data_IF_044822742131
#
_entry.id   IF_044822742131
#
_cell.length_a   1.000
_cell.length_b   1.000
_cell.length_c   1.000
_cell.angle_alpha   90.00
_cell.angle_beta   90.00
_cell.angle_gamma   90.00
#
_symmetry.space_group_name_H-M   'P 1'
#
loop_
_entity.id
_entity.type
_entity.pdbx_description
1 polymer ?
#
# COMPACT_ATOMS: atom_id res chain seq x y z
N UNK A 1 -16.95 6.32 -26.84
CA UNK A 1 -15.68 6.89 -25.85
C UNK A 1 -14.80 7.46 -27.07
N UNK A 2 -14.21 6.95 -27.23
CA UNK A 2 -12.81 6.87 -28.29
C UNK A 2 -13.11 8.20 -29.22
N UNK A 3 -13.89 7.43 -29.90
CA UNK A 3 -14.13 8.48 -31.23
C UNK A 3 -14.80 9.85 -30.95
N UNK A 4 -15.73 9.64 -29.22
CA UNK A 4 -16.19 11.07 -28.95
C UNK A 4 -15.39 11.90 -28.54
N UNK A 5 -14.34 11.69 -27.70
CA UNK A 5 -12.42 12.29 -27.49
C UNK A 5 -12.14 13.07 -28.73
N UNK A 6 -12.01 12.19 -29.48
CA UNK A 6 -11.16 12.67 -30.96
C UNK A 6 -12.32 13.60 -31.55
N UNK A 7 -13.37 13.42 -31.76
CA UNK A 7 -14.14 14.76 -32.31
C UNK A 7 -14.15 15.84 -31.20
N UNK A 8 -14.14 15.95 -29.96
CA UNK A 8 -13.99 16.92 -28.77
C UNK A 8 -12.77 17.47 -29.25
N UNK A 9 -11.68 16.67 -29.53
CA UNK A 9 -10.43 17.21 -29.11
C UNK A 9 -9.63 16.63 -30.24
N UNK A 10 -9.70 17.27 -31.77
CA UNK A 10 -9.27 16.56 -32.96
C UNK A 10 -7.83 17.10 -32.99
N UNK A 11 -7.18 17.93 -32.22
CA UNK A 11 -5.76 18.23 -32.45
C UNK A 11 -5.37 17.53 -31.32
N UNK A 12 -5.73 16.93 -30.19
CA UNK A 12 -5.30 16.18 -28.98
C UNK A 12 -4.27 15.06 -29.26
N UNK A 13 -3.15 14.94 -28.73
CA UNK A 13 -2.39 13.45 -28.38
C UNK A 13 -2.72 13.01 -27.35
N UNK A 14 -2.86 12.01 -26.74
CA UNK A 14 -3.22 11.13 -25.77
C UNK A 14 -2.27 10.32 -25.50
N UNK A 15 -1.98 10.05 -23.91
CA UNK A 15 -1.29 9.16 -23.01
C UNK A 15 -2.83 8.59 -22.51
N UNK A 16 -2.63 7.20 -22.66
CA UNK A 16 -3.51 6.35 -21.73
C UNK A 16 -2.80 5.55 -20.37
N UNK A 17 -3.24 5.62 -19.17
CA UNK A 17 -2.72 5.08 -18.00
C UNK A 17 -3.86 4.36 -17.50
N UNK A 18 -3.37 2.62 -17.76
CA UNK A 18 -4.56 2.16 -17.20
C UNK A 18 -4.18 0.90 -16.08
N UNK A 19 -4.82 0.91 -14.96
CA UNK A 19 -4.63 -0.01 -13.90
C UNK A 19 -6.02 -1.17 -14.30
N UNK A 20 -5.02 -2.45 -14.48
CA UNK A 20 -5.17 -3.81 -15.02
C UNK A 20 -5.44 -4.53 -13.69
N UNK A 21 -6.19 -5.77 -14.03
CA UNK A 21 -6.37 -6.85 -13.37
C UNK A 21 -5.12 -8.01 -13.73
N UNK A 22 -5.01 -8.25 -12.72
CA UNK A 22 -3.52 -9.49 -13.39
C UNK A 22 -2.42 -9.39 -13.88
N UNK A 23 -1.48 -9.79 -14.88
CA UNK A 23 -0.57 -10.21 -15.17
C UNK A 23 -1.08 -10.39 -16.68
N UNK A 24 -2.01 -10.71 -17.62
CA UNK A 24 -1.99 -10.37 -18.63
C UNK A 24 -2.37 -9.11 -19.20
N UNK A 25 -1.81 -8.62 -20.45
CA UNK A 25 -2.36 -7.28 -21.51
C UNK A 25 -3.52 -6.84 -21.41
N UNK A 26 -4.44 -6.14 -20.94
CA UNK A 26 -5.70 -5.86 -20.90
C UNK A 26 -6.28 -5.68 -22.72
N UNK A 27 -7.60 -6.17 -22.66
CA UNK A 27 -8.32 -6.26 -24.33
C UNK A 27 -8.22 -4.91 -24.24
N UNK A 28 -8.66 -3.91 -23.57
CA UNK A 28 -8.76 -2.52 -23.82
C UNK A 28 -7.59 -1.51 -23.99
N UNK A 29 -6.54 -1.86 -23.24
CA UNK A 29 -4.98 -1.69 -24.16
C UNK A 29 -4.58 -1.77 -25.76
N UNK A 30 -5.46 -2.79 -25.98
CA UNK A 30 -5.23 -3.28 -27.25
C UNK A 30 -5.99 -2.23 -28.11
N UNK A 31 -7.65 -2.42 -27.75
CA UNK A 31 -8.00 -1.57 -28.70
C UNK A 31 -7.74 0.01 -28.67
N UNK A 32 -7.37 0.39 -27.64
CA UNK A 32 -6.67 1.62 -27.50
C UNK A 32 -5.89 1.74 -28.18
N UNK A 33 -4.45 0.54 -28.31
CA UNK A 33 -3.52 0.98 -28.69
C UNK A 33 -4.06 1.23 -30.62
N UNK A 34 -4.78 0.40 -30.79
CA UNK A 34 -5.40 0.44 -32.15
C UNK A 34 -6.07 1.98 -32.63
N UNK A 35 -6.40 2.77 -31.90
CA UNK A 35 -6.79 4.49 -32.21
C UNK A 35 -5.84 5.53 -32.12
N UNK A 36 -4.35 4.70 -32.24
CA UNK A 36 -3.13 5.82 -32.14
C UNK A 36 -2.71 6.32 -30.82
N UNK A 37 -3.45 5.82 -30.02
CA UNK A 37 -2.62 6.37 -28.17
C UNK A 37 -1.82 5.40 -27.94
N UNK A 38 -1.30 6.47 -26.71
CA UNK A 38 -0.09 5.55 -26.09
C UNK A 38 -0.34 5.35 -24.95
N UNK A 39 -0.51 3.51 -24.97
CA UNK A 39 -0.75 3.15 -23.46
C UNK A 39 -0.13 2.46 -22.74
N UNK A 40 0.23 3.20 -21.44
CA UNK A 40 0.74 2.02 -20.26
C UNK A 40 0.35 1.61 -19.19
N UNK A 41 0.39 0.00 -19.26
CA UNK A 41 -0.43 -0.68 -18.17
C UNK A 41 0.52 -0.55 -16.58
N UNK A 42 -0.48 -0.36 -15.48
CA UNK A 42 0.26 -0.56 -14.17
C UNK A 42 -0.88 -1.71 -13.52
N UNK A 43 -0.38 -2.51 -12.53
CA UNK A 43 -1.15 -3.41 -11.62
C UNK A 43 -2.31 -2.44 -10.89
N UNK A 44 -3.72 -2.73 -10.81
CA UNK A 44 -4.19 -2.56 -9.91
C UNK A 44 -3.88 -2.47 -8.66
N UNK A 45 -3.33 -2.97 -8.23
CA UNK A 45 -2.96 -4.08 -6.35
C UNK A 45 -1.45 -3.85 -6.42
N UNK A 46 -1.07 -4.24 -5.44
CA UNK A 46 0.44 -4.68 -4.96
C UNK A 46 -0.03 -5.39 -3.53
N UNK A 47 -0.03 -6.65 -3.73
CA UNK A 47 -0.18 -7.69 -2.22
C UNK A 47 -1.59 -7.33 -1.79
N UNK A 48 -2.34 -7.23 -2.21
CA UNK A 48 -3.62 -6.86 -1.82
C UNK A 48 -4.31 -4.89 -1.58
N UNK A 49 -2.98 -4.18 -1.25
CA UNK A 49 -2.84 -2.98 -1.43
C UNK A 49 -3.36 -2.32 -2.69
N UNK A 50 -4.20 -1.62 -2.91
CA UNK A 50 -4.73 -0.92 -4.24
C UNK A 50 -3.63 0.29 -4.51
N UNK A 51 -2.43 -0.01 -4.61
CA UNK A 51 -1.18 0.89 -4.67
C UNK A 51 -0.29 0.21 -5.53
N UNK A 52 0.47 1.15 -6.13
CA UNK A 52 1.76 0.45 -6.78
C UNK A 52 2.89 1.05 -5.92
N UNK A 53 4.63 0.37 -5.86
CA UNK A 53 5.52 0.48 -5.72
C UNK A 53 5.89 1.38 -5.80
N UNK A 54 6.95 2.08 -5.31
CA UNK A 54 6.96 3.78 -5.26
C UNK A 54 8.18 3.77 -6.94
N UNK A 55 8.78 2.94 -7.31
CA UNK A 55 9.48 3.24 -8.35
C UNK A 55 8.07 3.46 -9.13
N UNK A 56 7.18 2.49 -9.40
CA UNK A 56 6.25 2.70 -10.35
C UNK A 56 5.26 4.10 -10.55
N UNK A 57 5.09 4.29 -9.32
CA UNK A 57 4.43 6.04 -8.56
C UNK A 57 5.56 6.77 -9.70
N UNK A 58 6.96 6.85 -9.41
CA UNK A 58 7.54 7.46 -9.84
C UNK A 58 7.36 7.92 -11.38
N UNK A 59 7.46 6.20 -11.68
CA UNK A 59 7.40 6.37 -13.15
C UNK A 59 6.42 6.65 -13.99
N UNK A 60 4.67 6.57 -13.41
CA UNK A 60 3.69 7.20 -13.76
C UNK A 60 3.69 9.04 -13.46
N UNK A 61 4.33 9.80 -12.29
CA UNK A 61 4.40 10.46 -12.07
C UNK A 61 5.00 11.51 -13.71
N UNK A 62 6.51 11.02 -13.36
CA UNK A 62 7.70 11.91 -14.21
C UNK A 62 7.08 11.32 -16.00
N UNK A 63 6.31 10.44 -16.10
CA UNK A 63 5.69 10.39 -17.51
C UNK A 63 4.47 11.24 -17.80
N UNK A 64 4.06 11.43 -16.80
CA UNK A 64 2.51 12.06 -16.69
C UNK A 64 3.05 13.98 -17.05
N UNK A 65 3.87 14.06 -16.05
CA UNK A 65 4.68 15.86 -16.18
C UNK A 65 5.28 15.62 -17.61
N UNK A 66 6.13 14.87 -17.66
CA UNK A 66 6.50 15.26 -19.12
C UNK A 66 5.58 15.11 -20.55
N UNK A 67 4.50 14.31 -20.09
CA UNK A 67 3.65 14.47 -21.63
C UNK A 67 2.91 15.70 -21.50
N UNK A 68 2.13 15.62 -20.59
CA UNK A 68 1.01 17.15 -20.01
C UNK A 68 2.29 18.39 -20.22
N UNK A 69 3.77 18.29 -20.17
CA UNK A 69 4.35 19.68 -20.06
C UNK A 69 4.91 20.12 -21.48
N UNK A 70 4.64 18.66 -22.52
CA UNK A 70 5.15 19.21 -23.98
C UNK A 70 4.51 20.45 -24.18
N UNK A 71 5.95 21.47 -25.16
CA UNK A 71 5.24 22.92 -26.00
C UNK A 71 4.53 22.43 -26.86
N UNK A 72 3.90 23.14 -27.45
CA UNK A 72 3.05 23.09 -28.78
C UNK A 72 1.83 22.01 -29.24
N UNK A 73 2.03 21.33 -28.26
CA UNK A 73 0.75 19.70 -28.69
C UNK A 73 -0.70 20.07 -27.70
N UNK A 74 -0.98 19.98 -27.69
CA UNK A 74 -2.48 20.00 -26.76
C UNK A 74 -2.58 18.49 -26.26
N UNK A 75 -2.25 17.88 -24.98
CA UNK A 75 -1.63 16.82 -24.25
C UNK A 75 -2.88 16.72 -23.69
N UNK A 76 -3.38 15.20 -23.73
CA UNK A 76 -4.45 14.90 -23.05
C UNK A 76 -3.92 13.40 -22.22
N UNK A 77 -4.41 13.33 -20.82
CA UNK A 77 -3.93 12.07 -20.15
C UNK A 77 -5.40 11.72 -20.00
N UNK A 78 -5.43 10.31 -19.99
CA UNK A 78 -6.58 9.36 -19.92
C UNK A 78 -6.03 8.33 -18.80
N UNK A 79 -7.30 8.55 -17.68
CA UNK A 79 -6.75 7.61 -16.69
C UNK A 79 -8.23 6.50 -16.65
N UNK A 80 -7.14 4.99 -16.56
CA UNK A 80 -8.50 3.70 -16.91
C UNK A 80 -8.20 2.77 -15.76
N UNK A 81 -9.60 2.26 -14.84
CA UNK A 81 -8.67 0.96 -14.46
C UNK A 81 -9.92 0.11 -14.53
N UNK A 82 -9.40 -0.95 -14.70
CA UNK A 82 -10.42 -2.17 -14.74
C UNK A 82 -11.40 -2.48 -13.17
N UNK A 83 -12.47 -3.15 -13.06
CA UNK A 83 -13.26 -3.69 -11.79
C UNK A 83 -12.37 -3.42 -10.67
N UNK A 84 -12.39 -3.14 -9.66
CA UNK A 84 -11.41 -2.62 -8.62
C UNK A 84 -10.27 -2.15 -8.59
N UNK A 85 -10.07 -1.73 -9.58
CA UNK A 85 -9.11 -0.66 -9.61
C UNK A 85 -9.35 1.21 -9.51
N UNK A 86 -10.35 1.55 -9.01
CA UNK A 86 -10.77 2.35 -8.71
C UNK A 86 -10.27 3.51 -7.66
N UNK A 87 -9.78 2.36 -6.52
CA UNK A 87 -8.58 3.22 -5.43
C UNK A 87 -7.73 3.81 -5.54
N UNK A 88 -6.63 2.19 -6.44
CA UNK A 88 -5.34 3.01 -7.27
C UNK A 88 -5.62 4.40 -8.26
N UNK A 89 -6.59 4.04 -9.25
CA UNK A 89 -6.42 5.40 -10.01
C UNK A 89 -6.86 6.91 -9.16
N UNK A 90 -8.17 6.54 -8.15
CA UNK A 90 -8.12 7.57 -7.32
C UNK A 90 -6.65 8.05 -6.56
N UNK A 91 -5.75 7.25 -5.87
CA UNK A 91 -4.18 7.93 -5.46
C UNK A 91 -3.06 8.11 -6.45
N UNK A 92 -3.48 7.78 -7.57
CA UNK A 92 -2.14 8.13 -8.32
C UNK A 92 -2.86 9.80 -8.65
N UNK A 93 -4.01 9.77 -9.20
CA UNK A 93 -4.49 11.31 -9.65
C UNK A 93 -4.45 11.95 -8.44
N UNK A 94 -4.44 11.66 -7.12
CA UNK A 94 -4.27 12.72 -6.35
C UNK A 94 -2.98 12.80 -5.91
N UNK A 95 -1.91 11.75 -6.15
CA UNK A 95 -0.40 11.96 -6.26
C UNK A 95 0.12 12.60 -7.32
N UNK A 96 -0.60 13.04 -8.86
CA UNK A 96 -0.14 13.49 -9.80
C UNK A 96 -0.63 15.43 -9.17
N UNK A 97 -1.66 15.57 -8.71
CA UNK A 97 -2.22 16.99 -8.73
C UNK A 97 -1.57 17.62 -7.53
N UNK A 98 -0.87 16.79 -6.43
CA UNK A 98 0.02 17.20 -5.38
C UNK A 98 1.30 17.07 -5.89
N UNK A 99 2.08 16.18 -6.99
CA UNK A 99 3.26 16.46 -7.47
C UNK A 99 3.50 17.63 -8.30
N UNK A 100 2.07 17.84 -9.29
CA UNK A 100 2.45 19.02 -10.46
C UNK A 100 1.67 20.38 -9.77
N UNK A 101 2.07 20.29 -7.73
CA UNK A 101 1.21 21.29 -6.87
C UNK A 101 0.53 22.26 -7.50
N UNK A 102 -0.75 21.55 -8.29
CA UNK A 102 -2.07 22.07 -8.35
C UNK A 102 -2.92 22.18 -7.23
N UNK A 103 -2.89 21.07 -6.30
CA UNK A 103 -3.29 20.94 -4.87
C UNK A 103 -2.33 20.98 -4.17
N UNK A 104 -2.90 21.10 -2.48
CA UNK A 104 -2.11 21.09 -1.35
C UNK A 104 -3.05 20.44 -0.09
N UNK A 105 -2.20 19.71 0.47
CA UNK A 105 -3.00 18.62 1.43
C UNK A 105 -3.58 17.19 1.02
N UNK A 106 -2.38 16.68 1.43
CA UNK A 106 -2.50 14.80 0.79
C UNK A 106 -3.83 14.65 1.16
N UNK A 107 -4.21 14.40 2.47
CA UNK A 107 -5.68 13.79 2.91
C UNK A 107 -6.76 14.62 2.01
N UNK A 108 -7.39 16.00 1.71
CA UNK A 108 -7.78 16.74 1.42
C UNK A 108 -8.49 16.51 -0.13
N UNK A 109 -7.27 16.08 -1.10
CA UNK A 109 -6.71 15.95 -2.26
C UNK A 109 -7.15 14.65 -2.92
N UNK A 110 -6.79 13.67 -1.91
CA UNK A 110 -7.41 12.10 -1.62
C UNK A 110 -9.04 12.61 -1.61
N UNK A 111 -9.19 12.53 -0.48
CA UNK A 111 -11.11 12.78 -0.27
C UNK A 111 -11.56 13.78 -1.35
N UNK A 112 -10.98 14.50 -2.33
CA UNK A 112 -11.81 14.91 -3.27
C UNK A 112 -11.64 14.31 -4.75
N UNK A 113 -10.49 13.67 -4.59
CA UNK A 113 -11.13 11.88 -6.03
C UNK A 113 -11.92 11.57 -5.75
N UNK A 114 -11.55 10.97 -4.04
CA UNK A 114 -12.98 9.89 -4.41
C UNK A 114 -13.92 10.42 -3.81
N UNK A 115 -14.66 11.31 -3.74
CA UNK A 115 -16.13 11.97 -3.92
C UNK A 115 -16.09 12.05 -5.81
N UNK A 116 -15.63 11.69 -6.64
CA UNK A 116 -15.80 12.00 -8.52
C UNK A 116 -16.63 9.95 -8.20
N UNK A 117 -16.86 9.40 -7.42
CA UNK A 117 -16.96 8.22 -7.19
C UNK A 117 -18.24 7.92 -5.86
N UNK A 118 -19.30 7.06 -6.18
CA UNK A 118 -20.18 6.46 -4.94
C UNK A 118 -19.58 5.85 -4.19
N UNK A 119 -19.73 6.46 -3.28
CA UNK A 119 -18.82 5.97 -1.52
C UNK A 119 -19.30 4.59 -1.21
N UNK A 120 -20.44 4.16 -1.43
CA UNK A 120 -21.33 2.87 -1.40
C UNK A 120 -20.50 1.70 -1.91
N UNK A 121 -19.86 2.19 -3.64
CA UNK A 121 -19.25 1.21 -4.61
C UNK A 121 -17.90 0.93 -3.91
N UNK A 122 -17.36 1.67 -2.71
CA UNK A 122 -16.01 1.40 -2.39
C UNK A 122 -16.38 0.37 -1.19
N UNK A 123 -17.16 0.61 -0.20
CA UNK A 123 -16.96 -0.07 1.19
C UNK A 123 -17.63 -1.87 0.38
N UNK A 124 -18.34 -1.96 -0.96
CA UNK A 124 -18.82 -2.86 -1.30
C UNK A 124 -17.68 -3.76 -1.93
N UNK A 125 -16.50 -3.20 -2.27
CA UNK A 125 -15.84 -3.62 -3.64
C UNK A 125 -14.32 -3.77 -2.72
N UNK A 126 -14.15 -3.19 -2.01
CA UNK A 126 -12.63 -3.38 -0.94
C UNK A 126 -13.05 -4.00 0.52
N UNK A 127 -12.22 -4.89 0.99
CA UNK A 127 -12.38 -5.43 2.14
C UNK A 127 -11.98 -4.18 3.24
N UNK A 128 -10.89 -3.68 2.95
CA UNK A 128 -10.14 -2.76 3.79
C UNK A 128 -10.66 -1.58 3.43
N UNK A 129 -9.77 -0.27 4.35
CA UNK A 129 -10.14 0.91 4.01
C UNK A 129 -8.57 1.29 3.25
N UNK A 130 -7.93 1.55 2.21
CA UNK A 130 -6.85 1.61 2.12
C UNK A 130 -5.88 3.39 2.39
N UNK A 131 -7.64 3.98 2.52
CA UNK A 131 -7.08 5.29 3.04
C UNK A 131 -5.40 5.90 3.34
N UNK A 132 -5.10 4.97 4.69
CA UNK A 132 -3.73 5.80 5.45
C UNK A 132 -2.45 4.96 5.08
N UNK A 133 -2.79 3.81 4.19
CA UNK A 133 -1.14 3.43 3.49
C UNK A 133 -1.23 4.51 2.23
N UNK A 134 -2.77 4.51 1.58
CA UNK A 134 -2.51 5.95 0.62
C UNK A 134 -1.75 7.11 0.77
N UNK A 135 -2.53 7.56 2.42
CA UNK A 135 -2.08 9.14 2.62
C UNK A 135 -0.56 9.19 2.80
N UNK A 136 0.08 8.17 3.34
CA UNK A 136 1.40 7.47 3.67
C UNK A 136 2.60 7.67 2.53
N UNK A 137 1.82 7.42 1.15
CA UNK A 137 2.25 7.37 0.06
C UNK A 137 2.31 8.70 -0.60
N UNK A 138 1.65 9.01 -0.34
CA UNK A 138 0.83 10.43 -0.93
C UNK A 138 1.86 11.72 0.14
N UNK A 139 2.07 11.59 1.35
CA UNK A 139 3.47 12.34 1.86
C UNK A 139 4.82 12.25 1.44
N UNK A 140 5.04 10.96 1.20
CA UNK A 140 6.20 10.48 0.39
C UNK A 140 6.63 11.31 -1.03
N UNK A 141 5.32 11.55 -1.69
CA UNK A 141 5.57 12.10 -3.02
C UNK A 141 5.69 13.67 -2.20
N UNK A 142 4.73 13.87 -2.21
CA UNK A 142 4.72 15.75 -1.22
C UNK A 142 5.92 15.72 -0.66
N UNK A 143 6.51 14.90 -0.14
CA UNK A 143 8.01 15.68 0.54
C UNK A 143 9.10 15.61 -0.26
N UNK A 144 9.19 14.89 -1.78
CA UNK A 144 9.86 14.69 -2.43
C UNK A 144 11.21 16.00 -2.49
N UNK A 145 11.00 17.61 -2.12
CA UNK A 145 11.89 18.42 -2.44
C UNK A 145 12.90 18.46 -1.40
N UNK A 146 12.42 17.73 -0.07
CA UNK A 146 13.10 17.49 0.65
C UNK A 146 14.72 16.89 0.52
N UNK A 147 14.97 15.63 -0.40
CA UNK A 147 15.87 15.00 -0.62
C UNK A 147 16.68 15.59 -1.85
N UNK A 148 17.81 15.36 -1.94
CA UNK A 148 18.78 15.52 -3.48
C UNK A 148 18.14 14.82 -4.86
N UNK A 149 17.62 13.36 -4.15
CA UNK A 149 16.98 12.72 -5.51
C UNK A 149 16.06 12.05 -5.14
N UNK A 150 14.62 11.91 -5.78
CA UNK A 150 13.60 11.64 -5.26
C UNK A 150 13.39 9.82 -6.33
N UNK A 151 12.67 8.84 -6.51
CA UNK A 151 12.65 8.32 -5.02
C UNK A 151 14.22 7.89 -4.31
N UNK A 152 14.20 8.30 -2.72
CA UNK A 152 15.50 7.83 -2.40
C UNK A 152 16.20 6.14 -2.79
N UNK A 153 17.00 6.43 -2.43
CA UNK A 153 17.61 5.06 -2.57
C UNK A 153 17.12 3.97 -1.53
N UNK A 154 16.96 2.66 -1.95
CA UNK A 154 16.10 1.70 -1.38
C UNK A 154 17.00 1.04 -0.04
N UNK A 155 16.71 1.35 1.42
CA UNK A 155 17.38 0.85 2.16
C UNK A 155 16.92 -0.57 3.01
N UNK A 156 17.85 -1.40 2.75
CA UNK A 156 18.01 -2.74 3.32
C UNK A 156 17.60 -2.73 4.56
N UNK A 157 16.39 -3.38 5.61
CA UNK A 157 16.55 -3.08 6.86
C UNK A 157 16.44 -4.71 7.51
N UNK A 158 16.34 -5.21 8.56
CA UNK A 158 16.00 -6.45 9.20
C UNK A 158 15.10 -6.09 9.85
N UNK A 159 13.73 -6.51 9.67
CA UNK A 159 12.69 -6.04 10.44
C UNK A 159 12.30 -7.43 11.80
N UNK A 160 12.74 -6.74 13.02
CA UNK A 160 12.71 -7.85 14.38
C UNK A 160 11.48 -8.15 15.29
N UNK A 161 11.05 -7.20 15.11
CA UNK A 161 9.28 -7.72 15.55
C UNK A 161 8.30 -6.51 15.58
N UNK A 162 7.03 -6.97 15.77
CA UNK A 162 5.89 -6.54 15.98
C UNK A 162 5.05 -6.10 16.65
N UNK A 163 5.39 -5.00 17.83
CA UNK A 163 4.45 -4.62 19.11
C UNK A 163 3.19 -4.19 18.87
N UNK A 164 2.68 -4.92 19.63
CA UNK A 164 1.11 -4.84 19.74
C UNK A 164 1.09 -3.93 20.91
N UNK A 165 0.46 -2.46 21.15
CA UNK A 165 -0.20 -2.20 22.54
C UNK A 165 -1.60 -1.05 22.33
N UNK A 166 -2.32 -1.47 24.06
CA UNK A 166 -3.61 -2.02 23.68
C UNK A 166 -4.09 -2.85 23.14
N UNK A 167 -3.85 -3.84 23.11
CA UNK A 167 -4.59 -5.37 21.92
C UNK A 167 -6.14 -4.88 21.93
N UNK A 168 -6.43 -5.18 20.51
CA UNK A 168 -7.94 -4.93 20.15
C UNK A 168 -8.61 -6.12 20.59
N UNK A 169 -10.36 -6.01 20.62
CA UNK A 169 -10.94 -6.99 21.09
C UNK A 169 -11.59 -7.07 20.36
N UNK A 170 -11.42 -9.07 20.11
CA UNK A 170 -12.02 -10.12 19.31
C UNK A 170 -12.18 -11.16 19.87
N UNK A 171 -12.71 -12.06 19.64
CA UNK A 171 -13.60 -13.63 20.06
C UNK A 171 -14.79 -13.28 21.73
N UNK A 172 -15.19 -12.21 21.03
CA UNK A 172 -16.82 -11.74 22.03
C UNK A 172 -15.76 -10.52 23.03
N UNK A 173 -14.72 -9.98 22.63
CA UNK A 173 -14.16 -9.07 23.49
C UNK A 173 -13.13 -9.29 24.34
N UNK A 174 -12.66 -10.58 24.42
CA UNK A 174 -11.28 -10.81 25.62
C UNK A 174 -9.97 -10.57 24.73
N UNK A 175 -9.98 -10.51 23.80
CA UNK A 175 -8.51 -10.29 23.18
C UNK A 175 -7.92 -10.66 21.81
N UNK A 176 -6.90 -11.10 21.63
CA UNK A 176 -7.13 -11.71 19.99
C UNK A 176 -5.82 -12.53 19.83
N UNK A 177 -5.83 -13.09 18.75
CA UNK A 177 -4.69 -14.83 18.29
C UNK A 177 -4.05 -14.00 17.04
N UNK A 178 -3.19 -13.10 17.17
CA UNK A 178 -2.73 -12.64 16.25
C UNK A 178 -1.58 -13.59 15.46
N UNK A 179 -1.67 -13.43 14.41
CA UNK A 179 -0.77 -14.03 13.43
C UNK A 179 -0.44 -13.08 12.08
N UNK A 180 0.97 -12.57 11.53
CA UNK A 180 1.73 -11.97 11.19
C UNK A 180 1.79 -11.99 9.65
N UNK A 181 1.91 -11.84 8.61
CA UNK A 181 2.80 -12.22 7.18
C UNK A 181 3.28 -10.61 6.75
N UNK A 182 4.50 -10.49 6.15
CA UNK A 182 5.00 -10.01 5.51
C UNK A 182 5.52 -10.22 4.41
N UNK A 183 5.23 -9.33 3.57
CA UNK A 183 5.51 -9.43 1.65
C UNK A 183 6.26 -8.46 1.32
N UNK A 184 7.04 -8.71 0.41
CA UNK A 184 8.19 -7.73 -0.29
C UNK A 184 9.00 -7.99 -1.43
N UNK A 185 9.61 -7.56 -2.17
CA UNK A 185 10.70 -8.30 -2.80
C UNK A 185 11.83 -9.12 -2.67
N UNK A 186 12.20 -9.89 -3.01
CA UNK A 186 12.88 -11.14 -2.53
C UNK A 186 14.49 -10.40 -2.31
N UNK A 187 15.05 -10.16 -0.93
CA UNK A 187 16.32 -9.65 -1.17
C UNK A 187 17.40 -10.54 -1.71
N UNK A 188 17.32 -11.86 -1.93
CA UNK A 188 18.19 -12.95 -2.35
C UNK A 188 18.22 -12.59 -3.67
N UNK A 189 17.34 -12.25 -4.68
CA UNK A 189 17.02 -11.33 -5.93
C UNK A 189 16.56 -10.28 -6.22
N UNK A 190 17.55 -9.08 -6.44
CA UNK A 190 17.65 -7.87 -6.53
C UNK A 190 16.94 -7.50 -7.82
N UNK A 191 17.24 -8.60 -8.84
CA UNK A 191 16.78 -8.56 -10.57
C UNK A 191 15.61 -8.73 -10.15
N UNK A 192 14.49 -9.33 -9.67
CA UNK A 192 13.46 -9.69 -9.60
C UNK A 192 12.82 -8.74 -8.81
N UNK A 193 11.72 -7.63 -8.99
CA UNK A 193 11.42 -6.65 -8.33
C UNK A 193 9.72 -7.38 -7.99
N UNK A 194 9.24 -8.43 -8.34
CA UNK A 194 7.75 -9.30 -7.81
C UNK A 194 8.01 -9.12 -6.13
N UNK A 195 6.94 -8.97 -5.64
CA UNK A 195 6.56 -9.22 -4.55
C UNK A 195 6.60 -10.83 -3.83
N UNK A 196 6.72 -11.21 -3.03
CA UNK A 196 6.55 -12.49 -2.43
C UNK A 196 6.07 -12.50 -0.56
N UNK A 197 5.97 -13.76 -0.21
CA UNK A 197 5.90 -13.60 1.32
C UNK A 197 7.15 -13.88 1.53
N UNK A 198 6.99 -13.07 2.37
CA UNK A 198 8.99 -12.77 3.23
C UNK A 198 8.85 -13.74 4.54
N UNK A 199 7.75 -13.45 5.05
CA UNK A 199 7.77 -14.22 7.11
C UNK A 199 5.54 -14.69 6.66
N UNK A 200 6.10 -15.73 7.53
CA UNK A 200 4.83 -15.59 7.86
C UNK A 200 4.64 -16.58 9.47
N UNK A 201 4.21 -15.91 10.63
CA UNK A 201 4.04 -17.03 11.74
C UNK A 201 3.87 -18.12 11.32
N UNK A 202 4.19 -19.23 12.26
CA UNK A 202 4.39 -20.50 11.76
C UNK A 202 3.37 -21.40 11.50
N UNK A 203 2.99 -22.07 10.74
CA UNK A 203 2.30 -22.85 10.01
C UNK A 203 1.29 -23.98 10.82
N UNK A 204 1.90 -23.64 12.45
CA UNK A 204 1.59 -24.77 13.82
C UNK A 204 -0.03 -23.94 14.33
N UNK A 205 -1.22 -23.16 13.26
CA UNK A 205 -1.51 -22.49 13.64
C UNK A 205 -2.34 -22.91 14.97
N UNK A 206 -2.70 -24.77 14.80
CA UNK A 206 -3.10 -25.17 16.58
C UNK A 206 -2.23 -24.46 17.37
N UNK A 207 -1.36 -23.43 17.84
CA UNK A 207 -0.99 -23.00 18.85
C UNK A 207 -0.36 -21.51 18.98
N UNK A 208 -1.33 -21.22 18.45
CA UNK A 208 -1.40 -20.07 18.08
C UNK A 208 -1.81 -19.26 19.73
N UNK A 209 -0.76 -18.35 20.22
CA UNK A 209 -1.41 -18.04 21.37
C UNK A 209 -2.72 -16.90 21.60
N UNK A 210 -3.95 -17.67 22.22
CA UNK A 210 -4.54 -15.93 22.88
C UNK A 210 -3.76 -14.90 23.50
N UNK A 211 -3.91 -14.02 23.30
CA UNK A 211 -3.29 -12.90 24.15
C UNK A 211 -4.64 -11.79 25.06
N UNK A 212 -4.95 -11.90 26.16
CA UNK A 212 -6.33 -11.38 26.66
C UNK A 212 -6.04 -10.11 26.85
N UNK A 213 -6.98 -9.31 26.63
CA UNK A 213 -6.85 -7.78 26.69
C UNK A 213 -6.24 -7.68 28.49
N UNK A 214 -7.32 -7.88 29.35
CA UNK A 214 -7.05 -7.69 30.54
C UNK A 214 -5.46 -8.52 31.17
N UNK A 215 -4.85 -9.29 31.05
CA UNK A 215 -3.70 -9.74 30.95
C UNK A 215 -2.59 -8.92 30.44
N UNK A 216 -2.40 -8.12 29.17
CA UNK A 216 -1.63 -7.96 28.34
C UNK A 216 -1.93 -6.72 27.82
N UNK A 217 -0.52 -5.54 28.76
CA UNK A 217 -0.88 -4.56 27.86
C UNK A 217 -0.33 -4.11 26.72
N UNK A 218 0.87 -5.28 26.46
CA UNK A 218 1.98 -5.24 24.88
C UNK A 218 1.82 -6.29 24.50
N UNK A 219 1.76 -6.70 23.33
CA UNK A 219 2.24 -8.29 22.96
C UNK A 219 3.35 -8.16 21.33
N UNK A 220 4.42 -8.51 22.32
CA UNK A 220 5.91 -8.78 20.80
C UNK A 220 5.43 -9.90 19.69
N UNK A 221 5.61 -9.65 18.49
CA UNK A 221 5.69 -11.06 18.04
C UNK A 221 6.74 -11.05 17.13
N UNK A 222 7.92 -11.69 17.02
CA UNK A 222 9.28 -11.60 16.68
C UNK A 222 9.01 -12.57 15.28
N UNK A 223 9.70 -11.77 14.41
CA UNK A 223 9.20 -11.76 12.69
C UNK A 223 10.31 -12.31 12.30
N UNK A 224 11.77 -11.44 12.77
CA UNK A 224 13.38 -11.90 12.36
C UNK A 224 13.18 -11.77 10.48
N UNK A 225 13.17 -10.95 9.69
CA UNK A 225 13.05 -10.97 8.54
C UNK A 225 13.92 -9.64 7.74
N UNK A 226 14.41 -9.83 6.58
CA UNK A 226 14.73 -9.12 5.67
C UNK A 226 14.11 -8.33 5.05
N UNK A 227 14.06 -7.04 4.52
CA UNK A 227 13.21 -6.31 3.64
C UNK A 227 13.94 -5.18 3.16
N UNK A 228 12.94 -5.07 2.17
CA UNK A 228 13.76 -3.93 1.24
C UNK A 228 12.76 -3.08 0.40
N UNK A 229 12.76 -2.13 -0.07
CA UNK A 229 11.99 -0.97 -1.01
C UNK A 229 10.51 -1.36 -0.43
N UNK A 230 9.21 -0.98 -0.71
CA UNK A 230 8.20 -2.41 -0.63
C UNK A 230 7.27 -2.46 0.24
N UNK A 231 7.13 -2.68 1.19
CA UNK A 231 6.90 -3.78 2.03
C UNK A 231 4.92 -3.81 2.46
N UNK A 232 4.62 -4.58 2.20
CA UNK A 232 3.17 -5.07 3.33
C UNK A 232 3.11 -6.02 4.17
N UNK A 233 2.83 -5.38 5.24
CA UNK A 233 3.09 -5.71 6.99
C UNK A 233 1.25 -6.16 6.95
N UNK A 234 0.79 -7.32 7.15
CA UNK A 234 -0.70 -7.79 7.53
C UNK A 234 -0.88 -8.45 8.78
N UNK A 235 -0.98 -8.17 9.81
CA UNK A 235 -1.30 -8.59 11.08
C UNK A 235 -3.17 -9.25 11.58
N UNK A 236 -3.20 -10.50 11.43
CA UNK A 236 -4.51 -11.08 11.63
C UNK A 236 -4.59 -11.88 12.59
N UNK A 237 -5.93 -12.00 12.92
CA UNK A 237 -6.97 -12.50 14.18
C UNK A 237 -7.23 -13.84 13.45
N UNK A 238 -6.80 -14.83 14.61
CA UNK A 238 -6.68 -16.25 14.20
C UNK A 238 -7.73 -16.82 15.13
N UNK A 239 -9.53 -16.74 14.64
CA UNK A 239 -10.59 -17.31 15.85
C UNK A 239 -9.76 -18.49 16.68
N UNK A 240 -10.87 -19.11 17.70
CA UNK A 240 -10.84 -20.22 18.60
C UNK A 240 -10.64 -21.79 17.69
N UNK A 241 -11.64 -21.68 17.05
CA UNK A 241 -11.79 -23.25 15.76
C UNK A 241 -10.17 -23.06 14.97
N UNK A 242 -9.14 -22.11 15.27
CA UNK A 242 -8.27 -21.93 14.26
C UNK A 242 -7.84 -22.02 12.88
N UNK A 243 -9.42 -21.81 12.05
CA UNK A 243 -10.38 -21.49 10.64
C UNK A 243 -10.05 -20.55 10.24
N UNK A 244 -10.82 -19.56 10.86
CA UNK A 244 -11.41 -18.10 10.36
C UNK A 244 -10.35 -17.39 10.80
N UNK A 245 -9.79 -16.55 9.83
CA UNK A 245 -8.77 -15.58 9.73
C UNK A 245 -9.46 -14.03 9.02
N UNK A 246 -9.49 -13.19 10.64
CA UNK A 246 -9.82 -11.89 10.30
C UNK A 246 -9.22 -10.57 10.27
N UNK A 247 -8.68 -10.03 9.35
CA UNK A 247 -7.78 -8.82 9.22
C UNK A 247 -7.43 -7.98 10.36
N UNK A 248 -7.13 -8.20 11.12
CA UNK A 248 -7.29 -6.57 12.16
C UNK A 248 -6.64 -5.36 11.55
N UNK A 249 -5.64 -5.88 10.80
CA UNK A 249 -5.13 -4.74 10.13
C UNK A 249 -3.90 -4.52 9.14
N UNK A 250 -4.17 -4.01 8.14
CA UNK A 250 -2.19 -4.18 7.02
C UNK A 250 -1.91 -2.62 6.86
N UNK A 251 -0.88 -2.72 6.36
CA UNK A 251 0.25 -1.76 6.16
C UNK A 251 1.26 -1.62 5.19
N UNK A 252 0.70 -0.54 3.96
CA UNK A 252 2.25 -0.74 3.63
C UNK A 252 3.13 0.07 3.17
N UNK A 253 4.26 0.52 3.72
CA UNK A 253 5.25 1.62 3.64
C UNK A 253 6.38 0.66 2.95
N UNK A 254 7.89 2.23 2.76
CA UNK A 254 8.86 1.38 1.71
C UNK A 254 9.62 2.38 3.06
N UNK A 255 10.47 1.05 2.92
CA UNK A 255 11.65 1.39 3.69
C UNK A 255 12.64 2.37 3.88
N UNK A 256 13.26 2.99 2.66
CA UNK A 256 13.71 4.74 2.68
C UNK A 256 13.72 5.74 3.54
N UNK A 257 12.13 5.54 4.00
CA UNK A 257 11.41 6.47 4.88
C UNK A 257 11.20 6.17 6.17
N UNK A 258 11.52 5.00 6.53
CA UNK A 258 11.20 4.65 8.27
C UNK A 258 12.64 5.10 8.90
N UNK A 259 12.33 5.87 9.70
CA UNK A 259 13.18 6.59 10.74
C UNK A 259 13.61 5.84 12.12
N UNK A 260 14.98 6.29 12.50
CA UNK A 260 15.40 5.85 13.82
C UNK A 260 14.93 3.84 14.03
N UNK A 261 15.29 3.34 13.15
CA UNK A 261 14.63 1.88 13.09
C UNK A 261 13.28 1.60 13.74
N UNK A 262 12.11 2.50 13.67
CA UNK A 262 11.34 2.26 13.84
C UNK A 262 10.16 2.89 13.28
N UNK A 263 8.62 1.78 13.27
CA UNK A 263 7.48 2.27 12.55
C UNK A 263 6.74 2.24 13.64
N UNK A 264 6.32 3.66 14.28
CA UNK A 264 5.20 3.42 15.05
C UNK A 264 3.61 4.13 14.32
N UNK A 265 2.60 3.40 14.11
CA UNK A 265 1.50 3.60 13.74
C UNK A 265 0.22 3.53 14.99
N UNK A 266 -0.58 4.49 14.80
CA UNK A 266 -1.86 5.13 15.69
C UNK A 266 -2.71 3.78 14.49
N UNK A 267 -3.95 4.15 15.74
CA UNK A 267 -5.02 3.73 14.78
C UNK A 267 -5.17 3.78 13.42
N UNK A 268 -5.58 5.22 13.12
CA UNK A 268 -5.77 5.67 11.85
C UNK A 268 -4.80 6.05 11.12
N UNK A 269 -3.56 5.32 11.42
CA UNK A 269 -2.47 5.14 10.62
C UNK A 269 -2.71 3.59 9.64
N UNK A 270 -3.39 2.81 9.92
CA UNK A 270 -3.42 1.42 9.83
C UNK A 270 -5.15 1.21 8.48
N UNK A 271 -4.44 0.38 7.38
CA UNK A 271 -5.52 0.08 6.83
C UNK A 271 -6.39 -1.37 7.50
N UNK A 272 -7.72 -1.11 7.75
CA UNK A 272 -8.51 -2.32 8.89
C UNK A 272 -9.87 -2.14 7.67
N UNK A 273 -10.75 -2.84 8.37
CA UNK A 273 -12.09 -2.90 7.83
C UNK A 273 -12.77 -1.58 8.44
N UNK A 274 -14.12 -1.26 7.24
CA UNK A 274 -14.79 0.09 7.20
C UNK A 274 -15.14 -0.35 9.09
N UNK A 275 -15.71 -1.26 9.14
CA UNK A 275 -16.95 -1.05 10.33
C UNK A 275 -16.32 -2.17 11.38
N UNK A 276 -14.72 -2.05 11.82
CA UNK A 276 -13.98 -2.62 12.60
C UNK A 276 -13.32 -1.34 13.97
N UNK A 277 -13.44 -0.39 13.34
CA UNK A 277 -12.79 0.68 14.46
C UNK A 277 -13.36 0.80 15.53
N UNK A 278 -14.30 0.38 16.10
CA UNK A 278 -14.66 0.22 17.33
C UNK A 278 -14.12 -1.12 18.57
N UNK A 279 -13.60 -2.31 17.35
CA UNK A 279 -12.78 -3.06 18.27
C UNK A 279 -11.56 -2.65 18.51
N UNK A 280 -11.19 -1.68 18.17
CA UNK A 280 -10.17 -0.85 18.44
C UNK A 280 -9.92 0.51 19.49
N UNK A 281 -9.07 0.12 20.91
CA UNK A 281 -8.85 1.37 21.07
C UNK A 281 -8.24 2.82 20.45
N UNK A 282 -8.40 3.82 20.51
CA UNK A 282 -8.04 5.17 20.15
C UNK A 282 -6.52 5.62 20.48
N UNK A 283 -6.02 4.35 21.44
CA UNK A 283 -4.43 4.70 22.34
C UNK A 283 -4.07 3.61 21.55
N UNK A 284 -5.19 2.59 20.62
CA UNK A 284 -4.27 1.49 19.86
C UNK A 284 -2.74 1.99 19.10
N UNK A 285 -1.94 1.22 19.12
CA UNK A 285 -0.71 1.51 18.76
C UNK A 285 0.17 0.19 18.30
N UNK A 286 0.50 -0.02 17.38
CA UNK A 286 1.55 -0.78 16.41
C UNK A 286 3.33 -0.18 15.83
N UNK A 287 4.28 -1.06 16.83
CA UNK A 287 5.21 -0.25 16.57
C UNK A 287 6.04 -1.63 15.67
N UNK A 288 6.74 -1.44 14.42
CA UNK A 288 7.49 -2.54 13.58
C UNK A 288 8.73 -1.96 14.12
N UNK A 289 9.50 -2.72 14.65
CA UNK A 289 10.46 -2.37 14.85
C UNK A 289 11.67 -2.66 14.22
N UNK A 290 13.11 -2.15 13.68
CA UNK A 290 13.72 -2.57 12.74
C UNK A 290 15.28 -2.53 13.40
N UNK A 291 16.11 -3.48 12.75
CA UNK A 291 17.58 -3.12 13.11
C UNK A 291 18.50 -3.05 11.60
N UNK A 292 19.76 -2.31 11.82
CA UNK A 292 20.38 -1.96 10.72
C UNK A 292 20.98 -3.54 9.99
N UNK A 293 20.31 -4.16 8.38
CA UNK A 293 20.71 -5.13 7.75
C UNK A 293 22.03 -5.85 8.39
N UNK A 294 22.89 -4.84 8.21
CA UNK A 294 24.22 -5.58 9.19
C UNK A 294 24.56 -5.61 10.96
N UNK A 295 23.48 -6.00 11.30
CA UNK A 295 23.01 -6.26 12.78
C UNK A 295 23.43 -7.65 13.12
N UNK A 296 24.44 -7.83 13.89
CA UNK A 296 24.87 -8.98 14.14
C UNK A 296 23.53 -9.69 15.40
N UNK A 297 22.72 -10.31 14.75
CA UNK A 297 21.52 -10.96 15.74
C UNK A 297 22.41 -12.14 16.52
N UNK A 298 22.59 -12.07 17.72
CA UNK A 298 22.83 -13.10 18.81
C UNK A 298 22.05 -13.87 18.31
N UNK A 299 22.48 -15.25 17.76
CA UNK A 299 21.40 -16.93 17.93
C UNK A 299 21.13 -17.01 19.61
N UNK A 300 20.16 -17.03 19.49
CA UNK A 300 19.37 -17.10 21.50
C UNK A 300 19.25 -18.73 20.65
N UNK A 301 20.14 -19.44 20.52
CA UNK A 301 19.89 -21.11 20.56
C UNK A 301 21.37 -21.29 20.85
N UNK A 302 21.34 -21.31 22.25
CA UNK A 302 22.24 -22.44 23.45
C UNK A 302 21.81 -21.70 24.91
N UNK A 303 20.68 -22.18 25.63
CA UNK A 303 20.85 -22.53 26.98
C UNK A 303 19.73 -23.62 27.00
#
# INVERSE_FOLDING_TARGET
>A
IVAQLQDYFPDASFMVFNFREGDKRSQIADLLSLCDMTVMEYPRQYEGCPLLPLEMIHHFLRSSESWLSLEGQQNVLLMHCERGGWPVLAFMLAGLLLYRKQYSGELKTLEMVYKQAPRQLLQLLLPLNPQPSQLRYLQYISRRHLGSEWPPSETPLYLDCLILRVLPLFDDGKGCRPVVRVYGPDPSNPANRSSKLLFSTSNNQKHVRHYLQAECMLVKIDIRCRVQGDVVLECIHLSEDFVREEVMFRVMFHTAFVRSNILVLSRDEMDMLWDTKDQFSKDFKSEVVFLDADAVIPDLTTV
#
